data_IF_767926830160
#
_entry.id   IF_767926830160
#
_cell.length_a   1.000
_cell.length_b   1.000
_cell.length_c   1.000
_cell.angle_alpha   90.00
_cell.angle_beta   90.00
_cell.angle_gamma   90.00
#
_symmetry.space_group_name_H-M   'P 1'
#
loop_
_entity.id
_entity.type
_entity.pdbx_description
1 polymer ?
#
# COMPACT_ATOMS: atom_id res chain seq x y z
N UNK A 1 14.25 -9.26 -2.74
CA UNK A 1 14.79 -8.48 -3.90
C UNK A 1 14.64 -7.04 -3.59
N UNK A 2 13.46 -6.61 -2.63
CA UNK A 2 13.04 -5.87 -1.75
C UNK A 2 14.74 -5.22 -1.63
N UNK A 3 15.46 -5.33 -0.57
CA UNK A 3 16.56 -4.65 0.12
C UNK A 3 17.47 -4.17 -1.35
N UNK A 4 17.73 -4.77 -2.22
CA UNK A 4 18.15 -4.29 -3.41
C UNK A 4 17.88 -3.05 -4.28
N UNK A 5 16.57 -3.18 -4.59
CA UNK A 5 15.95 -2.20 -5.53
C UNK A 5 15.56 -0.98 -4.45
N UNK A 6 15.81 -0.93 -3.11
CA UNK A 6 15.80 -0.03 -1.80
C UNK A 6 17.41 0.67 -1.30
N UNK A 7 18.29 0.20 -1.35
CA UNK A 7 19.70 0.23 -1.54
C UNK A 7 20.37 1.25 -2.85
N UNK A 8 19.57 -0.05 -4.06
CA UNK A 8 19.80 1.13 -5.09
C UNK A 8 19.61 2.62 -5.20
N UNK A 9 17.95 2.55 -4.89
CA UNK A 9 17.11 4.38 -4.85
C UNK A 9 17.95 4.72 -3.48
N UNK A 10 18.46 4.25 -2.72
CA UNK A 10 19.38 5.32 -1.80
C UNK A 10 20.21 5.71 -2.01
N UNK A 11 21.32 4.88 -2.66
CA UNK A 11 22.50 5.39 -3.07
C UNK A 11 22.34 5.89 -4.35
N UNK A 12 21.43 6.53 -4.88
CA UNK A 12 21.22 7.58 -5.82
C UNK A 12 21.96 9.21 -4.79
N UNK A 13 21.44 8.94 -3.77
CA UNK A 13 21.16 10.18 -2.62
C UNK A 13 22.29 10.45 -1.60
N UNK A 14 22.83 8.91 -1.27
CA UNK A 14 23.80 9.31 -0.19
C UNK A 14 24.77 8.27 -0.41
N UNK A 15 25.82 8.47 -0.42
CA UNK A 15 27.48 7.39 0.15
C UNK A 15 27.10 6.95 1.20
N UNK A 16 26.74 7.23 2.39
CA UNK A 16 26.53 6.63 3.53
C UNK A 16 26.14 5.19 4.31
N UNK A 17 26.79 4.21 3.51
CA UNK A 17 26.84 2.68 3.66
C UNK A 17 25.93 2.89 4.69
N UNK A 18 26.28 3.05 6.45
CA UNK A 18 25.86 3.04 7.84
C UNK A 18 24.51 3.05 7.75
N UNK A 19 23.97 4.66 7.17
CA UNK A 19 22.50 5.53 7.10
C UNK A 19 21.98 4.46 6.10
N UNK A 20 22.18 3.90 4.64
CA UNK A 20 21.37 2.66 3.92
C UNK A 20 20.94 1.46 4.62
N UNK A 21 21.98 0.68 5.53
CA UNK A 21 21.49 -0.27 6.39
C UNK A 21 20.55 -0.23 7.43
N UNK A 22 20.63 1.46 8.03
CA UNK A 22 20.25 1.71 9.35
C UNK A 22 18.94 1.82 8.33
N UNK A 23 18.24 2.40 7.50
CA UNK A 23 17.15 2.62 6.95
C UNK A 23 16.42 1.80 6.49
N UNK A 24 16.82 0.89 5.55
CA UNK A 24 16.35 -0.85 5.35
C UNK A 24 16.26 -1.65 6.48
N UNK A 25 17.01 -1.67 7.23
CA UNK A 25 17.01 -2.27 8.44
C UNK A 25 15.50 -1.93 9.44
N UNK A 26 15.19 -0.94 9.55
CA UNK A 26 14.28 -0.02 10.06
C UNK A 26 12.88 -1.13 9.13
N UNK A 27 12.58 -0.24 8.01
CA UNK A 27 11.77 -0.74 7.05
C UNK A 27 11.62 -2.25 7.60
N UNK A 28 12.37 -2.86 7.16
CA UNK A 28 12.66 -4.95 7.60
C UNK A 28 12.17 -4.79 9.01
N UNK A 29 12.09 -4.39 9.78
CA UNK A 29 11.76 -4.72 11.01
C UNK A 29 10.28 -4.97 11.15
N UNK A 30 9.64 -3.36 10.70
CA UNK A 30 8.30 -2.87 10.95
C UNK A 30 7.62 -4.40 10.24
N UNK A 31 7.89 -4.03 8.48
CA UNK A 31 7.09 -4.99 7.85
C UNK A 31 7.74 -7.01 8.22
N UNK A 32 8.27 -7.03 8.59
CA UNK A 32 8.53 -8.30 9.56
C UNK A 32 7.76 -8.09 11.15
N UNK A 33 7.13 -7.58 11.62
CA UNK A 33 6.37 -7.53 12.89
C UNK A 33 5.22 -8.73 12.50
N UNK A 34 5.52 -9.73 13.64
CA UNK A 34 4.58 -10.86 13.88
C UNK A 34 3.01 -10.27 13.65
N UNK A 35 3.13 -9.84 14.09
CA UNK A 35 1.29 -9.09 13.72
C UNK A 35 0.81 -8.67 12.16
N UNK A 36 1.63 -8.58 11.83
CA UNK A 36 1.33 -7.79 10.03
C UNK A 36 1.78 -9.70 8.90
N UNK A 37 -0.07 -9.58 8.88
CA UNK A 37 0.39 -10.88 7.78
C UNK A 37 -0.40 -10.64 6.47
N UNK A 38 -0.60 -9.76 6.28
CA UNK A 38 -0.70 -9.02 5.00
C UNK A 38 -0.05 -7.84 4.60
N UNK A 39 -0.21 -6.98 5.52
CA UNK A 39 0.85 -5.44 5.19
C UNK A 39 2.30 -5.59 5.64
N UNK A 40 2.71 -6.56 4.80
CA UNK A 40 4.37 -7.30 5.54
C UNK A 40 5.13 -7.04 4.04
N UNK A 41 6.36 -7.56 4.28
CA UNK A 41 7.22 -7.25 2.69
C UNK A 41 6.90 -7.78 1.69
N UNK A 42 5.62 -9.16 1.40
CA UNK A 42 4.97 -9.60 0.14
C UNK A 42 4.41 -8.58 -0.36
N UNK A 43 3.54 -7.85 0.40
CA UNK A 43 2.41 -7.01 -0.15
C UNK A 43 3.62 -5.77 -0.82
N UNK A 44 4.37 -5.80 -0.85
CA UNK A 44 5.50 -4.43 -1.11
C UNK A 44 5.87 -4.93 -2.13
N UNK A 45 6.73 -6.56 -2.28
CA UNK A 45 7.06 -7.47 -3.78
C UNK A 45 5.69 -7.25 -4.64
N UNK A 46 4.78 -7.51 -4.01
CA UNK A 46 3.30 -7.72 -5.17
C UNK A 46 2.78 -6.50 -5.43
N UNK A 47 3.20 -5.26 -4.74
CA UNK A 47 3.12 -3.80 -5.23
C UNK A 47 4.08 -3.35 -6.21
N UNK A 48 5.40 -3.76 -6.30
CA UNK A 48 6.46 -3.19 -7.01
C UNK A 48 6.00 -4.15 -8.09
N UNK A 49 5.53 -5.48 -8.42
CA UNK A 49 5.47 -6.01 -9.80
C UNK A 49 4.41 -5.25 -10.00
N UNK A 50 3.24 -5.15 -9.55
CA UNK A 50 2.84 -3.87 -10.44
C UNK A 50 2.99 -3.12 -10.70
N UNK A 51 3.59 -1.87 -10.45
CA UNK A 51 4.50 -0.79 -10.97
C UNK A 51 5.35 -0.83 -11.77
N UNK A 52 5.86 -1.57 -11.73
CA UNK A 52 6.59 -1.85 -12.98
C UNK A 52 6.19 -2.43 -14.12
N UNK A 53 4.75 -3.06 -14.12
CA UNK A 53 3.76 -2.82 -15.40
C UNK A 53 3.33 -1.94 -15.92
N UNK A 54 3.48 -0.86 -15.46
CA UNK A 54 3.08 0.38 -15.64
C UNK A 54 4.14 1.17 -15.77
N UNK A 55 5.16 0.61 -15.55
CA UNK A 55 6.59 2.14 -15.21
C UNK A 55 6.64 3.24 -16.58
N UNK A 56 6.44 3.06 -18.16
CA UNK A 56 6.34 3.95 -18.89
C UNK A 56 5.58 5.29 -18.38
N UNK A 57 4.20 4.69 -17.31
CA UNK A 57 3.30 5.71 -17.68
C UNK A 57 3.58 6.81 -16.22
N UNK A 58 4.99 6.24 -15.64
CA UNK A 58 5.05 6.83 -14.39
C UNK A 58 6.28 8.07 -14.30
N UNK A 59 5.97 8.85 -13.96
CA UNK A 59 6.58 10.43 -13.89
C UNK A 59 8.29 10.29 -12.89
N UNK A 60 7.84 10.52 -12.12
CA UNK A 60 8.80 10.34 -10.95
C UNK A 60 8.96 8.75 -10.38
N UNK A 61 9.46 7.78 -10.84
CA UNK A 61 9.54 6.46 -10.54
C UNK A 61 10.56 6.59 -8.72
N UNK A 62 10.99 7.50 -8.89
CA UNK A 62 11.98 7.24 -7.41
C UNK A 62 10.83 8.01 -6.32
N UNK A 63 10.66 8.46 -6.22
CA UNK A 63 9.42 9.19 -5.31
C UNK A 63 8.66 8.11 -4.88
N UNK A 64 7.54 7.16 -6.22
CA UNK A 64 7.01 6.31 -6.09
C UNK A 64 7.51 4.82 -5.08
N UNK A 65 9.41 4.55 -6.07
CA UNK A 65 9.51 3.67 -5.14
C UNK A 65 9.29 3.59 -3.20
N UNK A 66 10.08 5.24 -3.13
CA UNK A 66 10.02 5.57 -1.48
C UNK A 66 8.31 5.74 -1.10
N UNK A 67 7.04 5.96 -1.53
CA UNK A 67 6.09 6.02 -1.17
C UNK A 67 5.82 4.00 -0.83
N UNK A 68 6.63 3.50 -2.16
CA UNK A 68 6.28 2.29 -1.39
C UNK A 68 6.64 1.53 -0.43
N UNK A 69 7.87 1.87 -0.01
CA UNK A 69 8.73 1.38 0.75
C UNK A 69 7.99 2.01 2.60
N UNK A 70 7.46 3.00 2.22
CA UNK A 70 7.25 3.64 3.45
C UNK A 70 5.74 3.98 4.05
N UNK A 71 4.82 3.33 2.91
CA UNK A 71 3.09 4.46 3.32
C UNK A 71 2.62 3.53 4.10
N UNK A 72 3.10 1.98 4.36
CA UNK A 72 2.23 1.21 5.64
C UNK A 72 3.48 0.99 6.62
N UNK A 73 4.31 1.76 7.04
CA UNK A 73 5.98 1.36 7.62
C UNK A 73 5.16 1.73 9.24
N UNK A 74 4.35 2.62 9.33
CA UNK A 74 3.45 2.44 10.46
C UNK A 74 2.03 2.14 10.28
N UNK A 75 2.28 0.73 11.08
CA UNK A 75 0.41 0.07 11.18
C UNK A 75 -0.03 -0.22 12.14
N UNK A 76 -1.19 -0.14 12.63
CA UNK A 76 -1.36 -1.00 13.78
C UNK A 76 -3.54 -0.95 13.80
N UNK A 77 -3.93 -1.79 13.47
CA UNK A 77 -5.37 -2.00 12.95
C UNK A 77 -6.12 -1.07 13.97
N UNK A 78 -6.06 -0.38 15.60
CA UNK A 78 -6.39 -0.02 16.00
C UNK A 78 -6.16 1.27 15.75
N UNK A 79 -5.77 1.89 14.63
CA UNK A 79 -4.91 3.46 14.91
C UNK A 79 -5.78 3.66 13.41
N UNK A 80 -6.26 5.52 13.61
CA UNK A 80 -6.33 5.38 12.29
C UNK A 80 -5.50 7.22 11.77
N UNK A 81 -4.39 6.79 12.11
CA UNK A 81 -3.44 7.73 11.92
C UNK A 81 -2.17 6.96 11.68
N UNK A 82 -2.53 5.88 11.26
CA UNK A 82 -1.08 5.01 10.69
C UNK A 82 -0.15 5.50 9.22
N UNK A 83 -1.14 6.40 7.93
CA UNK A 83 -0.82 7.13 7.17
C UNK A 83 -0.22 8.46 7.51
N UNK A 84 -0.77 8.78 8.31
CA UNK A 84 -0.01 10.28 8.47
C UNK A 84 1.43 10.04 9.20
N UNK A 85 1.27 8.61 10.35
CA UNK A 85 2.62 8.30 10.93
C UNK A 85 3.80 7.86 9.88
N UNK A 86 3.19 6.99 9.36
CA UNK A 86 4.23 6.87 8.16
C UNK A 86 4.46 7.93 7.19
N UNK A 87 3.55 8.64 6.67
CA UNK A 87 4.14 10.45 6.07
C UNK A 87 5.44 10.82 7.00
N UNK A 88 5.39 11.12 8.16
CA UNK A 88 6.34 11.39 9.35
C UNK A 88 7.37 10.96 9.17
N UNK A 89 7.18 8.95 9.06
CA UNK A 89 8.58 8.78 9.04
C UNK A 89 9.44 8.74 7.84
N UNK A 90 8.97 8.98 6.68
CA UNK A 90 9.37 9.09 5.06
C UNK A 90 9.71 10.29 5.18
N UNK A 91 9.31 11.34 5.60
CA UNK A 91 9.39 12.70 5.38
C UNK A 91 11.27 12.97 6.02
N UNK A 92 11.37 12.23 7.80
CA UNK A 92 12.55 12.00 8.32
C UNK A 92 13.57 11.16 7.30
N UNK A 93 13.24 10.38 6.88
CA UNK A 93 14.40 9.42 6.51
C UNK A 93 14.57 10.10 5.38
N UNK A 94 13.64 10.34 4.15
CA UNK A 94 14.22 11.09 3.14
C UNK A 94 14.97 12.33 3.03
N UNK A 95 14.45 13.44 4.07
CA UNK A 95 15.09 14.20 4.49
C UNK A 95 16.66 14.41 5.35
N UNK A 96 16.75 12.80 5.40
CA UNK A 96 18.04 12.29 6.41
C UNK A 96 19.07 12.28 4.78
N UNK A 97 18.69 11.60 4.34
CA UNK A 97 19.42 11.24 2.61
C UNK A 97 19.61 12.23 1.50
N UNK A 98 19.19 13.70 2.01
CA UNK A 98 19.41 14.54 1.00
C UNK A 98 18.24 14.65 0.05
N UNK A 99 16.99 14.23 -0.07
CA UNK A 99 16.25 13.71 -1.09
C UNK A 99 15.57 15.67 -1.35
N UNK A 100 15.26 15.99 -2.53
CA UNK A 100 14.68 17.20 -2.33
C UNK A 100 13.47 17.43 -2.03
N UNK A 101 13.45 18.56 -1.21
CA UNK A 101 11.75 19.42 -0.67
C UNK A 101 10.66 18.91 -1.24
N UNK A 102 10.36 19.50 -2.21
CA UNK A 102 9.66 18.95 -2.83
C UNK A 102 9.24 17.47 -3.46
N UNK A 103 9.73 16.57 -3.92
CA UNK A 103 9.47 15.47 -3.72
C UNK A 103 9.27 14.68 -2.64
N UNK A 104 10.13 15.04 -1.47
CA UNK A 104 9.78 14.52 0.03
C UNK A 104 8.30 14.83 -0.01
N UNK A 105 7.31 15.85 -0.12
CA UNK A 105 6.47 16.41 -0.22
C UNK A 105 5.55 15.42 -0.82
N UNK A 106 6.23 15.10 -1.96
CA UNK A 106 5.04 14.02 -2.80
C UNK A 106 5.20 12.95 -2.24
N UNK A 107 5.79 12.48 -2.16
CA UNK A 107 5.90 11.09 -0.93
C UNK A 107 4.91 11.20 -0.27
N UNK A 108 4.59 12.05 0.73
CA UNK A 108 4.05 12.19 1.77
C UNK A 108 2.74 12.15 1.24
N UNK A 109 2.31 13.00 0.06
CA UNK A 109 0.93 13.40 -0.35
C UNK A 109 0.66 11.61 -1.01
N UNK A 110 1.29 10.99 -1.86
CA UNK A 110 1.19 9.50 -1.85
C UNK A 110 0.92 9.17 -0.99
N UNK A 111 1.81 8.75 0.33
CA UNK A 111 1.21 8.23 1.39
C UNK A 111 -0.33 8.47 2.11
N UNK A 112 -0.52 9.72 2.10
CA UNK A 112 -1.19 9.83 2.45
C UNK A 112 -3.03 9.94 1.32
N UNK A 113 -2.67 9.44 0.41
CA UNK A 113 -3.66 9.51 -0.56
C UNK A 113 -4.10 8.14 -0.14
N UNK A 114 -3.24 6.76 0.38
CA UNK A 114 -4.00 5.49 0.86
C UNK A 114 -5.20 5.27 1.69
N UNK A 115 -4.99 6.60 2.48
CA UNK A 115 -6.35 6.51 3.12
C UNK A 115 -7.33 6.27 2.97
N UNK A 116 -8.10 6.71 1.68
CA UNK A 116 -9.06 6.99 1.32
C UNK A 116 -9.56 6.22 -0.65
N UNK A 117 -8.22 6.22 -1.15
CA UNK A 117 -7.88 5.98 -2.34
C UNK A 117 -8.76 6.52 -3.15
N UNK A 118 -8.85 8.00 -2.67
CA UNK A 118 -9.60 9.10 -4.06
C UNK A 118 -8.81 9.65 -5.22
N UNK A 119 -9.67 9.98 -6.13
CA UNK A 119 -8.93 10.34 -7.11
C UNK A 119 -7.81 11.78 -6.82
N UNK A 120 -6.74 11.46 -7.31
CA UNK A 120 -5.79 12.79 -7.51
C UNK A 120 -5.52 13.55 -8.73
N UNK A 121 -5.11 14.10 -8.38
CA UNK A 121 -4.58 15.73 -9.92
C UNK A 121 -3.64 14.81 -10.17
N UNK A 122 -2.66 13.92 -9.38
CA UNK A 122 -1.62 13.27 -9.77
C UNK A 122 -1.60 11.95 -10.49
N UNK A 123 -1.05 11.47 -11.40
CA UNK A 123 -1.30 10.38 -11.59
C UNK A 123 -0.62 9.43 -11.34
N UNK A 124 0.86 9.81 -11.39
CA UNK A 124 1.85 8.88 -10.30
C UNK A 124 1.42 8.12 -8.93
N UNK A 125 0.32 9.29 -8.32
CA UNK A 125 -0.49 9.18 -7.00
C UNK A 125 -1.93 8.22 -7.54
N UNK A 126 -2.35 8.76 -8.29
CA UNK A 126 -3.24 7.45 -9.09
C UNK A 126 -2.41 5.86 -8.80
N UNK A 127 -1.55 5.87 -10.27
CA UNK A 127 -0.99 4.41 -10.03
C UNK A 127 -0.55 4.13 -8.98
N UNK A 128 -0.19 4.99 -8.00
CA UNK A 128 0.45 4.19 -6.84
C UNK A 128 -0.76 3.46 -6.14
N UNK A 129 -1.85 4.27 -5.36
CA UNK A 129 -3.03 3.89 -4.95
C UNK A 129 -3.99 2.89 -5.53
N UNK A 130 -4.24 2.77 -7.36
CA UNK A 130 -4.24 1.50 -7.78
C UNK A 130 -3.25 0.40 -7.48
N UNK A 131 -1.79 0.63 -7.38
CA UNK A 131 -1.02 -0.78 -7.21
C UNK A 131 -1.43 -1.13 -5.77
N UNK A 132 -1.63 -0.23 -5.04
CA UNK A 132 -2.01 -0.86 -2.94
C UNK A 132 -3.52 -1.22 -3.43
N UNK A 133 -4.34 -1.04 -4.40
CA UNK A 133 -5.54 -1.73 -4.43
C UNK A 133 -5.47 -2.94 -5.14
N UNK A 134 -4.57 -3.36 -5.82
CA UNK A 134 -4.65 -4.39 -7.18
C UNK A 134 -4.76 -5.93 -6.39
N UNK A 135 -4.43 -6.13 -5.24
CA UNK A 135 -4.70 -7.30 -4.56
C UNK A 135 -6.67 -7.41 -5.04
N UNK A 136 -7.10 -6.78 -5.11
CA UNK A 136 -8.63 -6.39 -4.70
C UNK A 136 -9.09 -7.28 -6.06
N UNK A 137 -8.99 -7.00 -7.28
CA UNK A 137 -8.61 -7.74 -8.55
C UNK A 137 -8.13 -8.98 -9.16
N UNK A 138 -7.50 -9.36 -8.01
CA UNK A 138 -6.39 -10.61 -8.21
C UNK A 138 -7.67 -12.31 -8.49
N UNK A 139 -7.17 -12.93 -8.92
CA UNK A 139 -7.81 -14.39 -8.66
C UNK A 139 -8.32 -14.51 -7.64
N UNK A 140 -9.74 -15.48 -7.79
CA UNK A 140 -10.64 -15.54 -6.15
C UNK A 140 -9.73 -16.16 -5.08
N UNK A 141 -8.62 -17.32 -5.24
CA UNK A 141 -8.15 -17.98 -4.75
C UNK A 141 -6.55 -16.82 -3.99
N UNK A 142 -5.95 -16.30 -4.57
CA UNK A 142 -5.27 -14.88 -4.00
C UNK A 142 -5.97 -14.28 -2.95
N UNK A 143 -7.35 -13.37 -3.50
CA UNK A 143 -7.89 -12.53 -2.92
C UNK A 143 -8.65 -13.41 -1.67
N UNK A 144 -8.48 -14.69 -1.59
CA UNK A 144 -9.53 -14.92 -0.54
C UNK A 144 -8.28 -15.39 0.53
N UNK A 145 -7.35 -15.61 0.09
CA UNK A 145 -6.06 -15.72 0.99
C UNK A 145 -5.53 -14.31 1.84
N UNK A 146 -5.81 -13.72 0.84
CA UNK A 146 -5.49 -11.77 1.22
C UNK A 146 -6.61 -11.28 2.30
N UNK A 147 -8.09 -12.00 2.29
CA UNK A 147 -9.20 -11.46 2.73
C UNK A 147 -8.82 -11.54 4.52
N UNK A 148 -8.27 -13.31 4.40
CA UNK A 148 -8.15 -14.37 5.78
C UNK A 148 -6.81 -13.63 6.15
N UNK A 149 -5.84 -13.51 5.70
CA UNK A 149 -4.43 -12.31 6.58
C UNK A 149 -4.65 -11.34 7.22
N UNK A 150 -5.96 -10.79 6.28
CA UNK A 150 -6.47 -9.10 6.67
C UNK A 150 -7.01 -9.06 7.98
N UNK A 151 -8.28 -10.66 7.84
CA UNK A 151 -9.13 -11.29 9.24
C UNK A 151 -8.05 -11.29 10.38
N UNK A 152 -6.49 -12.01 10.27
CA UNK A 152 -5.56 -12.40 11.58
C UNK A 152 -5.13 -11.06 11.52
N UNK A 153 -5.08 -10.49 10.79
CA UNK A 153 -4.67 -8.21 11.74
C UNK A 153 -5.77 -7.88 12.47
N UNK A 154 -6.76 -8.28 11.97
CA UNK A 154 -7.72 -7.56 12.75
C UNK A 154 -8.39 -8.86 14.07
N UNK A 155 -7.82 -10.12 14.27
CA UNK A 155 -8.36 -11.04 15.46
C UNK A 155 -8.50 -10.10 16.57
N UNK A 156 -7.79 -9.38 17.30
CA UNK A 156 -8.06 -8.45 18.44
C UNK A 156 -10.01 -8.10 18.49
N UNK A 157 -10.67 -8.36 17.11
CA UNK A 157 -12.07 -7.60 17.20
C UNK A 157 -12.78 -8.98 16.76
N UNK A 158 -13.33 -9.70 17.70
CA UNK A 158 -14.60 -10.63 17.16
C UNK A 158 -15.39 -10.22 16.42
N UNK A 159 -15.94 -11.70 15.42
CA UNK A 159 -16.54 -11.04 14.30
C UNK A 159 -17.95 -10.60 14.02
N UNK A 160 -18.97 -10.69 15.30
CA UNK A 160 -19.61 -9.59 15.46
C UNK A 160 -19.28 -8.27 15.20
N UNK A 161 -18.40 -7.45 15.36
CA UNK A 161 -17.87 -6.35 15.18
C UNK A 161 -17.07 -6.16 13.68
N UNK A 162 -16.23 -7.04 13.86
CA UNK A 162 -14.70 -7.02 12.46
C UNK A 162 -16.04 -7.01 11.19
N UNK A 163 -16.94 -8.01 10.73
CA UNK A 163 -17.79 -8.01 9.67
C UNK A 163 -18.13 -6.82 9.45
N UNK A 164 -19.31 -6.69 10.28
CA UNK A 164 -19.76 -4.93 9.85
C UNK A 164 -18.56 -3.93 9.76
N UNK A 165 -17.52 -3.72 10.15
CA UNK A 165 -16.25 -3.12 9.73
C UNK A 165 -15.77 -3.55 8.23
N UNK A 166 -15.66 -4.72 7.89
CA UNK A 166 -15.00 -5.03 7.15
C UNK A 166 -15.61 -4.58 5.63
N UNK A 167 -16.78 -5.28 6.28
CA UNK A 167 -18.21 -4.72 5.16
C UNK A 167 -18.38 -3.34 4.63
N UNK A 168 -18.03 -2.88 5.53
CA UNK A 168 -18.35 -1.26 5.53
C UNK A 168 -17.08 -0.71 4.46
N UNK A 169 -15.91 -1.35 4.64
CA UNK A 169 -14.67 -0.86 3.70
C UNK A 169 -14.58 -1.03 2.53
N UNK A 170 -15.73 -2.45 2.30
CA UNK A 170 -15.23 -3.04 0.92
C UNK A 170 -16.83 -2.62 0.28
N UNK A 171 -17.32 -2.01 1.23
CA UNK A 171 -19.34 -1.18 1.12
C UNK A 171 -18.47 0.34 0.20
N UNK A 172 -16.81 0.87 0.45
CA UNK A 172 -17.14 1.77 0.10
C UNK A 172 -16.00 2.09 -1.20
N UNK A 173 -15.65 0.75 -1.43
CA UNK A 173 -14.83 0.41 -2.71
C UNK A 173 -15.96 0.84 -3.86
N UNK A 174 -16.88 -0.42 -3.31
CA UNK A 174 -18.17 -0.39 -4.38
C UNK A 174 -19.14 0.90 -4.92
N UNK A 175 -18.92 2.07 -3.99
CA UNK A 175 -19.12 2.99 -3.82
C UNK A 175 -19.34 4.28 -4.64
N UNK A 176 -17.30 4.02 -5.22
CA UNK A 176 -16.61 4.81 -5.95
C UNK A 176 -17.33 4.73 -7.33
N UNK A 177 -17.15 5.64 -8.48
CA UNK A 177 -17.48 5.30 -9.47
C UNK A 177 -16.57 4.69 -10.70
N UNK A 178 -15.10 4.23 -9.85
CA UNK A 178 -14.63 3.24 -10.13
C UNK A 178 -13.54 3.15 -8.58
N UNK A 179 -12.98 1.64 -8.56
CA UNK A 179 -12.07 1.24 -7.35
C UNK A 179 -10.96 1.74 -8.33
N UNK A 180 -10.19 1.36 -9.20
CA UNK A 180 -9.08 1.63 -9.81
C UNK A 180 -9.20 3.29 -10.43
N UNK A 181 -8.45 4.28 -10.58
CA UNK A 181 -8.17 5.90 -10.81
C UNK A 181 -7.98 5.84 -11.87
N UNK A 182 -7.23 4.71 -12.35
CA UNK A 182 -6.40 4.80 -14.05
C UNK A 182 -6.62 4.02 -14.58
N UNK A 183 -6.88 4.23 -16.25
CA UNK A 183 -7.52 3.63 -17.13
C UNK A 183 -6.64 2.00 -17.16
N UNK A 184 -5.58 1.81 -16.93
CA UNK A 184 -4.88 0.76 -17.33
C UNK A 184 -4.94 -0.12 -16.20
N UNK A 185 -5.16 0.61 -14.39
CA UNK A 185 -5.87 -1.02 -13.99
C UNK A 185 -7.12 -1.14 -13.92
N UNK A 186 -7.86 -0.36 -14.64
CA UNK A 186 -9.35 -0.42 -14.41
C UNK A 186 -9.74 -1.45 -15.25
N UNK A 187 -9.26 -1.73 -16.31
CA UNK A 187 -9.30 -2.73 -17.32
C UNK A 187 -8.53 -3.99 -17.30
N UNK A 188 -7.74 -3.95 -16.40
CA UNK A 188 -7.09 -4.96 -15.51
C UNK A 188 -7.62 -6.12 -14.28
N UNK A 189 -8.16 -4.99 -13.51
CA UNK A 189 -8.49 -5.27 -12.49
C UNK A 189 -10.29 -5.07 -11.98
N UNK A 190 -10.81 -3.52 -12.53
CA UNK A 190 -12.01 -3.48 -11.91
C UNK A 190 -13.09 -4.32 -11.78
N UNK A 191 -13.39 -4.97 -12.63
CA UNK A 191 -14.37 -6.36 -12.97
C UNK A 191 -14.25 -7.79 -11.99
N UNK A 192 -12.87 -8.21 -12.02
CA UNK A 192 -12.67 -9.04 -11.07
C UNK A 192 -12.63 -8.62 -9.52
N UNK A 193 -12.21 -7.19 -9.37
CA UNK A 193 -12.12 -6.50 -8.03
C UNK A 193 -13.78 -6.67 -7.48
N UNK A 194 -14.81 -5.86 -8.30
CA UNK A 194 -16.36 -5.92 -8.00
C UNK A 194 -17.17 -7.28 -7.55
N UNK A 195 -16.51 -8.71 -8.67
CA UNK A 195 -16.77 -9.93 -8.28
C UNK A 195 -16.04 -10.38 -6.69
N UNK A 196 -14.98 -10.17 -6.54
CA UNK A 196 -14.33 -10.51 -5.52
C UNK A 196 -15.07 -10.10 -3.89
N UNK A 197 -15.24 -8.45 -3.96
CA UNK A 197 -15.80 -7.70 -2.91
C UNK A 197 -17.16 -8.59 -3.04
N UNK A 198 -17.96 -8.52 -3.76
CA UNK A 198 -19.75 -8.76 -3.60
C UNK A 198 -19.59 -10.50 -3.05
N UNK A 199 -18.53 -11.65 -3.04
CA UNK A 199 -18.47 -12.73 -2.84
C UNK A 199 -17.92 -12.47 -1.22
N UNK A 200 -16.87 -11.71 -0.90
CA UNK A 200 -16.31 -11.88 0.50
C UNK A 200 -17.95 -10.73 1.47
N UNK A 201 -18.32 -9.86 0.56
CA UNK A 201 -19.61 -9.31 1.58
C UNK A 201 -20.58 -10.53 1.56
N UNK A 202 -20.91 -11.35 1.07
CA UNK A 202 -21.88 -12.51 1.00
C UNK A 202 -21.19 -13.55 2.06
N UNK A 203 -20.36 -13.96 2.03
CA UNK A 203 -19.50 -14.39 3.38
C UNK A 203 -19.73 -14.00 4.45
N UNK A 204 -19.12 -13.17 4.31
CA UNK A 204 -19.11 -11.95 6.08
C UNK A 204 -20.41 -11.93 6.48
N UNK A 205 -21.53 -12.69 5.42
CA UNK A 205 -22.85 -12.31 5.98
C UNK A 205 -23.96 -13.85 6.35
N UNK A 206 -23.02 -15.03 6.02
CA UNK A 206 -23.47 -16.26 6.49
C UNK A 206 -22.95 -16.96 7.96
N UNK A 207 -21.74 -15.90 8.34
CA UNK A 207 -21.32 -16.23 9.76
C UNK A 207 -22.42 -15.20 10.55
#
# INVERSE_FOLDING_TARGET
MLKGVFTSLVNKYTREKSLIETLWDDIEKHYTSQKRHYHNLQHLENMLVQLETCREQITDWDTLLFSLFYHDIIYKVTSKENEDKSALVAIKALSSIGYPKEKVKLCAEQILATKNHELSTDNDTNLFTDADLSILGSEWEIYLEYSRQVGKEYAIYPDFMYNPGRKKALQHFLGMEYIFKTQFFREKFEDQAKQNIHTEITLLSKE
#
